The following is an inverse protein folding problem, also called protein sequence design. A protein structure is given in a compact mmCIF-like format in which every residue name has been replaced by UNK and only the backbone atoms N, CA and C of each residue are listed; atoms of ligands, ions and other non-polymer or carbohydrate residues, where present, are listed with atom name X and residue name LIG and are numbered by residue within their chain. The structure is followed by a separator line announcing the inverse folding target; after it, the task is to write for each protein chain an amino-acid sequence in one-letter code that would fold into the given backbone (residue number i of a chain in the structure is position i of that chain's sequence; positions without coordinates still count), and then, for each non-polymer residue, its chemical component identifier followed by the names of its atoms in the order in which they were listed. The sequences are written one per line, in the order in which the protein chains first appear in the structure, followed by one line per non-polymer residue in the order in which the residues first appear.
data_IF_623429896982
#
_entry.id   IF_623429896982
#
_cell.length_a   1.000
_cell.length_b   1.000
_cell.length_c   1.000
_cell.angle_alpha   90.00
_cell.angle_beta   90.00
_cell.angle_gamma   90.00
#
_symmetry.space_group_name_H-M   'P 1'
#
loop_
_entity.id
_entity.type
_entity.pdbx_description
1 polymer ?
#
# COMPACT_ATOMS: atom_id res chain seq x y z
N UNK A 1 -22.27 -20.44 -6.03
CA UNK A 1 -21.08 -20.00 -6.30
C UNK A 1 -20.08 -20.13 -5.36
N UNK A 2 -20.09 -18.81 -4.80
CA UNK A 2 -19.10 -19.06 -3.24
C UNK A 2 -18.62 -20.13 -2.79
N UNK A 3 -19.89 -20.89 -1.67
CA UNK A 3 -19.76 -21.92 -1.48
C UNK A 3 -19.08 -23.13 -1.69
N UNK A 4 -19.48 -22.81 -2.79
CA UNK A 4 -18.29 -24.05 -3.42
C UNK A 4 -16.59 -23.98 -3.87
N UNK A 5 -16.60 -22.35 -3.74
CA UNK A 5 -15.52 -22.14 -4.16
C UNK A 5 -14.27 -21.92 -2.88
N UNK A 6 -15.23 -21.69 -2.16
CA UNK A 6 -14.56 -21.71 -0.80
C UNK A 6 -14.00 -23.34 -0.41
N UNK A 7 -15.42 -24.24 -0.38
CA UNK A 7 -15.18 -25.86 -0.47
C UNK A 7 -13.73 -26.31 -1.22
N UNK A 8 -13.90 -25.76 -2.18
CA UNK A 8 -12.13 -26.21 -3.21
C UNK A 8 -11.24 -25.56 -2.90
N UNK A 9 -11.60 -24.62 -2.54
CA UNK A 9 -9.94 -23.87 -1.77
C UNK A 9 -9.06 -24.34 -0.89
N UNK A 10 -9.92 -24.99 0.10
CA UNK A 10 -9.10 -25.42 1.32
C UNK A 10 -7.77 -26.38 0.58
N UNK A 11 -8.35 -27.17 -0.13
CA UNK A 11 -7.60 -28.47 -1.13
C UNK A 11 -6.76 -28.10 -2.37
N UNK A 12 -6.62 -26.43 -2.39
CA UNK A 12 -5.76 -25.95 -3.78
C UNK A 12 -4.73 -25.23 -3.09
N UNK A 13 -3.75 -25.25 -3.74
CA UNK A 13 -2.64 -24.62 -4.33
C UNK A 13 -2.64 -23.13 -4.85
N UNK A 14 -1.89 -22.18 -4.60
CA UNK A 14 -1.80 -20.87 -5.46
C UNK A 14 -2.68 -21.04 -7.19
N UNK A 15 -1.55 -21.56 -7.62
CA UNK A 15 -1.49 -21.96 -9.05
C UNK A 15 -2.66 -22.88 -9.93
N UNK A 16 -3.50 -23.34 -8.68
CA UNK A 16 -4.67 -24.18 -9.18
C UNK A 16 -5.80 -22.78 -8.88
N UNK A 17 -5.86 -22.06 -8.00
CA UNK A 17 -7.00 -21.03 -7.64
C UNK A 17 -7.52 -20.83 -9.24
N UNK A 18 -6.77 -20.05 -10.30
CA UNK A 18 -7.37 -19.86 -11.52
C UNK A 18 -8.63 -20.61 -11.95
N UNK A 19 -8.10 -22.63 -12.21
CA UNK A 19 -9.01 -23.45 -12.54
C UNK A 19 -10.01 -23.39 -11.52
N UNK A 20 -9.75 -23.54 -10.34
CA UNK A 20 -10.90 -23.76 -9.52
C UNK A 20 -11.96 -22.59 -9.75
N UNK A 21 -11.72 -21.23 -9.86
CA UNK A 21 -12.54 -20.09 -10.31
C UNK A 21 -13.16 -20.17 -11.33
N UNK A 22 -12.71 -21.13 -12.64
CA UNK A 22 -13.37 -20.73 -13.66
C UNK A 22 -14.16 -22.15 -13.53
N UNK A 23 -13.58 -23.03 -13.00
CA UNK A 23 -14.65 -24.24 -13.00
C UNK A 23 -16.02 -23.65 -12.21
N UNK A 24 -15.98 -23.11 -10.65
CA UNK A 24 -16.88 -22.83 -10.33
C UNK A 24 -17.76 -21.17 -10.49
N UNK A 25 -17.21 -20.38 -11.61
CA UNK A 25 -17.99 -19.69 -12.40
C UNK A 25 -18.83 -20.41 -13.49
N UNK A 26 -18.18 -20.90 -14.06
CA UNK A 26 -19.02 -21.60 -15.38
C UNK A 26 -20.48 -22.16 -14.94
N UNK A 27 -20.27 -23.00 -13.34
CA UNK A 27 -21.36 -23.99 -12.83
C UNK A 27 -22.67 -22.52 -12.87
N UNK A 28 -22.38 -21.26 -12.48
CA UNK A 28 -23.00 -20.36 -12.39
C UNK A 28 -23.43 -19.46 -13.27
N UNK A 29 -22.65 -20.16 -14.73
CA UNK A 29 -23.31 -18.97 -16.00
C UNK A 29 -22.26 -18.40 -16.31
N UNK A 30 -21.34 -17.90 -15.93
CA UNK A 30 -19.76 -17.10 -16.33
C UNK A 30 -19.33 -17.86 -17.16
N UNK A 31 -19.45 -18.54 -18.62
CA UNK A 31 -18.30 -19.27 -19.44
C UNK A 31 -16.52 -19.19 -19.10
N UNK A 32 -16.42 -17.98 -19.13
CA UNK A 32 -14.77 -17.77 -19.10
C UNK A 32 -14.25 -16.98 -17.87
N UNK A 33 -13.80 -16.84 -17.09
CA UNK A 33 -13.00 -15.85 -15.83
C UNK A 33 -12.10 -15.87 -15.68
N UNK A 34 -11.09 -15.04 -16.32
CA UNK A 34 -9.59 -14.56 -15.96
C UNK A 34 -9.25 -14.02 -14.86
N UNK A 35 -7.73 -14.24 -14.32
CA UNK A 35 -7.81 -13.41 -12.97
C UNK A 35 -6.19 -13.12 -13.48
N UNK A 36 -5.73 -11.49 -13.40
CA UNK A 36 -4.81 -10.70 -13.39
C UNK A 36 -4.25 -10.32 -12.44
N UNK A 37 -2.78 -10.67 -12.20
CA UNK A 37 -2.65 -9.86 -10.56
C UNK A 37 -1.45 -8.51 -11.01
N UNK A 38 -1.82 -7.40 -10.63
CA UNK A 38 -0.62 -6.52 -10.53
C UNK A 38 1.48 -6.72 -10.46
N UNK A 39 1.66 -6.23 -11.11
CA UNK A 39 3.18 -6.90 -10.80
C UNK A 39 3.42 -5.27 -9.22
N UNK A 40 4.32 -5.70 -8.28
CA UNK A 40 4.79 -5.33 -7.40
C UNK A 40 4.78 -3.45 -7.45
N UNK A 41 5.28 -3.01 -8.71
CA UNK A 41 5.59 -1.42 -9.47
C UNK A 41 4.20 -1.24 -10.14
N UNK A 42 2.72 -2.07 -10.16
CA UNK A 42 1.78 -1.23 -10.16
C UNK A 42 1.80 -1.33 -11.88
N UNK A 43 2.66 -1.68 -12.76
CA UNK A 43 2.91 -1.28 -14.09
C UNK A 43 2.16 -1.96 -15.29
N UNK A 44 2.16 -3.25 -14.82
CA UNK A 44 1.76 -4.58 -15.81
C UNK A 44 0.53 -5.71 -14.77
N UNK A 45 0.05 -5.79 -15.43
CA UNK A 45 -1.20 -6.78 -15.33
C UNK A 45 -1.23 -8.12 -15.73
N UNK A 46 -0.55 -9.13 -15.53
CA UNK A 46 -0.16 -10.83 -15.32
C UNK A 46 -0.92 -11.55 -15.30
N UNK A 47 -1.69 -12.38 -16.45
CA UNK A 47 -2.80 -13.52 -16.56
C UNK A 47 -2.01 -14.86 -15.62
N UNK A 48 -2.76 -14.81 -14.44
CA UNK A 48 -2.67 -16.01 -13.92
C UNK A 48 -3.21 -17.37 -14.32
N UNK A 49 -2.67 -18.12 -15.27
CA UNK A 49 -3.15 -18.87 -16.28
C UNK A 49 -3.00 -20.57 -14.84
N UNK A 50 -2.23 -20.64 -14.17
CA UNK A 50 -1.54 -21.96 -13.22
C UNK A 50 -0.78 -23.11 -13.76
N UNK A 51 -0.37 -22.53 -14.86
CA UNK A 51 0.30 -23.26 -15.95
C UNK A 51 1.88 -22.77 -15.63
N UNK A 52 2.99 -23.19 -15.74
CA UNK A 52 4.31 -22.84 -15.85
C UNK A 52 5.51 -23.00 -14.43
N UNK A 53 6.36 -22.35 -14.47
CA UNK A 53 6.89 -22.28 -13.10
C UNK A 53 6.54 -20.85 -12.53
N UNK A 54 6.00 -20.23 -13.08
CA UNK A 54 5.53 -18.28 -12.22
C UNK A 54 3.75 -18.53 -12.40
N UNK A 55 3.16 -19.88 -12.93
CA UNK A 55 2.06 -20.18 -12.65
C UNK A 55 1.05 -18.82 -14.43
N UNK A 56 1.55 -18.36 -15.43
CA UNK A 56 1.62 -17.42 -16.07
C UNK A 56 1.81 -18.21 -17.03
N UNK A 57 2.60 -19.04 -17.48
CA UNK A 57 2.46 -19.61 -18.96
C UNK A 57 2.19 -19.00 -19.92
N UNK A 58 2.16 -18.95 -20.63
CA UNK A 58 1.03 -18.13 -22.57
C UNK A 58 0.28 -19.33 -22.63
N UNK A 59 -1.24 -19.15 -22.58
CA UNK A 59 -1.54 -20.02 -22.78
C UNK A 59 -2.59 -19.70 -24.29
N UNK A 60 -2.47 -20.15 -25.63
CA UNK A 60 -3.67 -19.46 -26.28
C UNK A 60 -3.25 -18.41 -27.04
N UNK A 61 -4.01 -17.47 -27.72
CA UNK A 61 -4.22 -16.04 -27.63
C UNK A 61 -4.77 -15.23 -27.23
N UNK A 62 -5.19 -15.46 -25.57
CA UNK A 62 -4.78 -14.62 -24.34
C UNK A 62 -3.72 -13.45 -24.53
N UNK A 63 -3.94 -12.31 -23.56
CA UNK A 63 -2.89 -11.31 -23.41
C UNK A 63 -1.97 -11.98 -22.30
N UNK A 64 -0.65 -12.51 -22.16
CA UNK A 64 -0.75 -13.25 -20.70
C UNK A 64 -0.14 -11.18 -20.01
N UNK A 65 0.15 -10.18 -20.40
CA UNK A 65 0.24 -9.02 -19.96
C UNK A 65 -0.34 -7.83 -20.57
N UNK A 66 -0.91 -7.31 -19.41
CA UNK A 66 -1.85 -6.26 -19.89
C UNK A 66 -1.26 -4.51 -19.44
N UNK A 67 -0.91 -3.89 -20.24
CA UNK A 67 -0.10 -2.82 -19.53
C UNK A 67 -1.61 -1.52 -18.78
N UNK A 68 -1.16 -0.87 -17.34
CA UNK A 68 -1.77 -0.55 -16.42
C UNK A 68 -2.41 0.55 -17.04
N UNK A 69 -1.04 1.64 -17.64
CA UNK A 69 -1.37 2.64 -18.60
C UNK A 69 -1.67 2.79 -19.51
N UNK A 70 -3.19 3.60 -19.93
CA UNK A 70 -3.03 4.16 -21.61
C UNK A 70 -4.05 2.94 -21.99
N UNK A 71 -5.03 1.85 -20.93
CA UNK A 71 -5.09 0.61 -21.76
C UNK A 71 -7.08 0.79 -20.42
N UNK A 72 -8.20 0.48 -21.49
CA UNK A 72 -8.98 0.14 -20.61
C UNK A 72 -9.29 -1.00 -19.77
N UNK A 73 -8.82 -2.07 -19.26
CA UNK A 73 -8.33 -2.91 -17.98
C UNK A 73 -7.73 -1.89 -16.90
N UNK A 74 -6.58 -1.13 -17.38
CA UNK A 74 -5.65 -0.50 -16.49
C UNK A 74 -6.41 0.82 -15.70
N UNK A 75 -7.35 0.96 -16.95
CA UNK A 75 -8.14 2.67 -16.11
C UNK A 75 -9.45 1.84 -14.95
N UNK A 76 -9.74 0.27 -15.10
CA UNK A 76 -10.88 -0.60 -14.30
C UNK A 76 -10.02 -0.09 -12.78
N UNK A 77 -8.38 -0.80 -13.13
CA UNK A 77 -7.45 -0.69 -12.29
C UNK A 77 -7.52 0.59 -11.15
N UNK A 78 -6.99 1.56 -11.70
CA UNK A 78 -6.77 2.79 -11.40
C UNK A 78 -7.75 3.25 -10.39
N UNK A 79 -8.52 3.14 -11.14
CA UNK A 79 -10.30 3.90 -10.67
C UNK A 79 -10.99 2.97 -9.68
N UNK A 80 -10.48 1.84 -9.63
CA UNK A 80 -11.33 0.73 -9.06
C UNK A 80 -12.72 0.55 -8.84
N UNK A 81 -12.58 0.72 -10.33
CA UNK A 81 -14.73 0.23 -10.78
C UNK A 81 -14.78 -0.68 -11.99
N UNK A 82 -15.87 -1.20 -12.18
CA UNK A 82 -16.28 -2.26 -12.77
C UNK A 82 -16.67 -1.74 -13.65
N UNK A 83 -15.51 -1.81 -15.02
CA UNK A 83 -15.70 -1.38 -16.08
C UNK A 83 -16.68 -2.57 -17.41
N UNK A 84 -17.17 -2.64 -18.60
CA UNK A 84 -17.18 -2.84 -19.27
C UNK A 84 -15.90 -3.14 -20.28
N UNK A 85 -15.69 -4.20 -21.07
CA UNK A 85 -14.70 -4.76 -22.11
C UNK A 85 -14.78 -3.75 -23.39
N UNK A 86 -16.25 -4.03 -23.59
CA UNK A 86 -16.56 -3.11 -24.80
C UNK A 86 -18.30 -2.56 -24.94
N UNK A 87 -18.80 -1.61 -26.41
CA UNK A 87 -20.08 -1.54 -25.78
C UNK A 87 -21.32 -2.35 -26.22
N UNK A 88 -20.59 -3.54 -27.09
CA UNK A 88 -21.46 -4.50 -27.42
C UNK A 88 -21.58 -5.62 -26.05
N UNK A 89 -20.84 -5.28 -25.04
CA UNK A 89 -21.69 -6.19 -23.90
C UNK A 89 -21.06 -7.20 -23.36
N UNK A 90 -21.06 -8.03 -22.67
CA UNK A 90 -20.54 -9.46 -21.94
C UNK A 90 -19.26 -9.48 -21.70
N UNK A 91 -18.68 -8.69 -21.50
CA UNK A 91 -17.27 -8.61 -20.98
C UNK A 91 -17.06 -7.74 -19.49
N UNK A 92 -16.63 -8.01 -18.75
CA UNK A 92 -16.06 -7.09 -17.49
C UNK A 92 -14.67 -7.28 -17.03
N UNK A 93 -14.45 -5.70 -16.86
CA UNK A 93 -13.45 -5.82 -16.34
C UNK A 93 -13.69 -5.55 -14.30
N UNK A 94 -13.24 -6.33 -13.60
CA UNK A 94 -13.75 -6.72 -12.10
C UNK A 94 -12.23 -6.11 -11.23
N UNK A 95 -12.42 -5.53 -10.72
CA UNK A 95 -11.19 -5.25 -9.49
C UNK A 95 -10.88 -6.21 -8.85
N UNK A 96 -9.77 -6.79 -8.00
CA UNK A 96 -9.37 -7.78 -7.35
C UNK A 96 -8.76 -6.89 -6.19
N UNK A 97 -9.41 -7.32 -5.23
CA UNK A 97 -9.09 -6.03 -3.90
C UNK A 97 -9.03 -6.78 -2.63
N UNK A 98 -7.73 -6.62 -1.87
CA UNK A 98 -7.86 -7.19 -0.74
C UNK A 98 -8.15 -6.18 0.18
N UNK A 99 -9.68 -5.90 0.57
CA UNK A 99 -9.56 -4.70 1.75
C UNK A 99 -9.77 -3.38 0.02
N UNK A 100 -9.30 -2.96 0.51
CA UNK A 100 -8.48 -1.74 0.11
C UNK A 100 -7.18 -1.64 -0.93
N UNK A 101 -6.58 -2.35 -0.47
CA UNK A 101 -5.57 -3.14 -1.69
C UNK A 101 -5.79 -4.12 -2.62
N UNK A 102 -5.31 -3.03 -4.38
CA UNK A 102 -5.17 -3.60 -5.18
C UNK A 102 -4.33 -4.72 -5.71
N UNK A 103 -5.12 -5.73 -5.70
CA UNK A 103 -4.34 -7.06 -6.03
C UNK A 103 -4.36 -7.52 -7.50
N UNK A 104 -4.89 -6.80 -8.20
CA UNK A 104 -5.54 -7.07 -9.47
C UNK A 104 -6.95 -6.69 -9.89
N UNK A 105 -7.10 -7.37 -11.49
CA UNK A 105 -8.09 -7.72 -11.88
C UNK A 105 -8.91 -8.90 -12.34
N UNK A 106 -10.18 -9.17 -12.54
CA UNK A 106 -10.84 -10.41 -13.44
C UNK A 106 -11.16 -9.64 -14.52
N UNK A 107 -11.16 -10.76 -15.55
CA UNK A 107 -12.25 -10.60 -16.52
C UNK A 107 -13.43 -11.66 -16.48
N UNK A 108 -14.74 -11.38 -16.18
CA UNK A 108 -16.03 -12.37 -16.80
C UNK A 108 -16.52 -11.65 -17.67
N UNK A 109 -16.55 -13.19 -18.59
CA UNK A 109 -17.77 -13.01 -19.39
C UNK A 109 -18.76 -13.67 -19.16
N UNK A 110 -19.60 -12.81 -19.51
CA UNK A 110 -21.26 -13.53 -19.53
C UNK A 110 -22.11 -13.42 -20.35
N UNK A 111 -23.21 -13.72 -20.16
CA UNK A 111 -24.22 -13.48 -21.69
C UNK A 111 -25.41 -12.67 -20.70
N UNK A 112 -25.61 -12.71 -19.95
CA UNK A 112 -26.84 -11.97 -18.92
C UNK A 112 -26.10 -11.08 -17.66
N UNK A 113 -26.98 -10.25 -18.00
CA UNK A 113 -26.78 -9.21 -16.66
C UNK A 113 -27.85 -8.80 -15.73
N UNK A 114 -28.93 -9.22 -15.29
CA UNK A 114 -29.38 -9.59 -14.14
C UNK A 114 -29.14 -8.44 -13.20
N UNK A 115 -30.62 -8.33 -12.04
CA UNK A 115 -30.36 -7.81 -11.07
C UNK A 115 -29.96 -8.41 -10.21
N UNK A 116 -28.85 -8.01 -9.54
CA UNK A 116 -27.45 -8.20 -8.62
C UNK A 116 -26.67 -8.84 -9.36
N UNK A 117 -26.02 -8.87 -10.50
CA UNK A 117 -25.21 -9.51 -11.56
C UNK A 117 -23.58 -8.06 -10.93
N UNK A 118 -23.90 -7.03 -10.70
CA UNK A 118 -22.75 -6.36 -10.31
C UNK A 118 -22.46 -6.77 -9.06
N UNK A 119 -23.43 -7.04 -7.98
CA UNK A 119 -23.12 -7.55 -6.44
C UNK A 119 -22.50 -8.74 -6.92
N UNK A 120 -22.59 -9.74 -7.26
CA UNK A 120 -22.02 -11.11 -7.67
C UNK A 120 -20.87 -11.30 -8.08
N UNK A 121 -20.29 -10.36 -9.13
CA UNK A 121 -19.22 -9.79 -9.77
C UNK A 121 -18.03 -9.03 -8.88
N UNK A 122 -18.53 -8.21 -7.92
CA UNK A 122 -17.46 -8.03 -6.39
C UNK A 122 -17.63 -9.12 -5.64
N UNK A 123 -18.32 -9.95 -4.73
CA UNK A 123 -18.47 -10.79 -4.29
C UNK A 123 -17.04 -11.92 -4.62
N UNK A 124 -17.29 -12.21 -5.87
CA UNK A 124 -16.74 -13.40 -6.31
C UNK A 124 -14.98 -12.74 -6.24
N UNK A 125 -14.67 -11.60 -7.23
CA UNK A 125 -13.64 -10.42 -6.83
C UNK A 125 -13.05 -10.50 -5.70
N UNK A 126 -14.15 -10.31 -4.15
CA UNK A 126 -13.45 -10.14 -3.15
C UNK A 126 -12.87 -11.55 -2.61
N UNK A 127 -14.12 -12.50 -2.83
CA UNK A 127 -13.13 -13.82 -2.52
C UNK A 127 -11.86 -14.30 -3.08
N UNK A 128 -12.17 -14.15 -4.40
CA UNK A 128 -10.58 -14.40 -5.45
C UNK A 128 -9.50 -13.94 -4.73
N UNK A 129 -10.04 -12.50 -4.07
CA UNK A 129 -8.43 -11.81 -3.41
C UNK A 129 -8.47 -12.52 -2.31
N UNK A 130 -9.18 -12.32 -1.62
CA UNK A 130 -8.63 -13.42 -0.08
C UNK A 130 -7.65 -14.80 -0.49
N UNK A 131 -8.81 -15.45 -1.41
CA UNK A 131 -7.87 -16.48 -1.62
C UNK A 131 -6.23 -16.67 -2.01
N UNK A 132 -5.78 -15.35 -3.56
CA UNK A 132 -4.95 -15.28 -3.67
C UNK A 132 -3.75 -14.30 -2.42
N UNK A 133 -4.93 -13.55 -1.31
CA UNK A 133 -3.80 -12.86 -0.56
C UNK A 133 -3.31 -14.13 0.38
N UNK A 134 -4.61 -15.30 0.92
CA UNK A 134 -4.07 -16.60 1.81
C UNK A 134 -3.10 -17.69 1.25
N UNK A 135 -3.16 -17.64 0.02
CA UNK A 135 -1.64 -18.63 -0.46
C UNK A 135 -0.13 -18.17 -1.29
N UNK A 136 -0.47 -16.60 -1.03
CA UNK A 136 0.62 -15.89 -1.62
C UNK A 136 1.97 -15.98 -1.05
N UNK A 137 2.20 -16.02 0.16
CA UNK A 137 3.07 -16.34 1.14
C UNK A 137 3.71 -17.50 1.50
N UNK A 138 3.01 -18.92 0.52
CA UNK A 138 3.24 -20.16 0.56
C UNK A 138 3.70 -20.78 -0.89
N UNK A 139 4.27 -19.42 -1.63
CA UNK A 139 3.65 -19.64 -3.35
C UNK A 139 4.93 -18.82 -3.80
N UNK A 140 5.89 -19.51 -4.31
CA UNK A 140 6.98 -18.89 -4.87
C UNK A 140 6.64 -18.51 -6.58
N UNK A 141 5.36 -19.12 -6.99
CA UNK A 141 4.75 -18.82 -8.66
C UNK A 141 4.46 -17.16 -8.08
N UNK A 142 3.81 -16.84 -6.97
CA UNK A 142 3.46 -15.51 -7.27
C UNK A 142 4.12 -14.36 -7.24
N UNK A 143 5.60 -14.79 -6.26
CA UNK A 143 6.71 -14.03 -5.99
C UNK A 143 7.30 -13.81 -7.74
N UNK A 144 7.56 -14.98 -8.88
CA UNK A 144 7.73 -14.71 -10.36
C UNK A 144 6.43 -13.79 -10.56
N UNK A 145 4.90 -14.41 -10.32
CA UNK A 145 4.40 -13.55 -11.87
C UNK A 145 4.31 -12.14 -11.32
N UNK A 146 4.20 -11.19 -9.96
CA UNK A 146 4.70 -9.66 -9.85
C UNK A 146 5.98 -9.61 -9.97
N UNK A 147 7.17 -10.35 -10.13
CA UNK A 147 8.32 -9.43 -10.15
C UNK A 147 8.64 -9.09 -11.85
N UNK A 148 9.16 -8.05 -12.17
CA UNK A 148 9.40 -7.89 -13.51
C UNK A 148 11.65 -7.72 -13.52
N UNK A 149 11.50 -7.86 -12.41
CA UNK A 149 13.23 -7.75 -12.23
C UNK A 149 13.23 -9.21 -11.00
N UNK A 150 14.73 -9.54 -10.83
CA UNK A 150 15.31 -9.72 -9.64
C UNK A 150 15.33 -9.23 -8.51
N UNK A 151 15.18 -9.79 -7.54
CA UNK A 151 15.31 -8.61 -5.96
C UNK A 151 16.29 -9.29 -5.31
N UNK A 152 17.34 -8.17 -4.32
CA UNK A 152 18.07 -7.96 -3.85
C UNK A 152 17.64 -9.05 -2.30
N UNK A 153 18.46 -9.58 -1.16
CA UNK A 153 18.12 -9.82 -0.40
C UNK A 153 17.43 -9.00 0.69
N UNK A 154 17.65 -7.95 0.52
CA UNK A 154 17.18 -6.85 1.72
C UNK A 154 15.78 -6.58 0.95
N UNK A 155 15.79 -6.18 -0.29
CA UNK A 155 13.94 -5.91 -0.62
C UNK A 155 13.61 -7.73 -0.08
N UNK A 156 14.01 -8.57 -0.65
CA UNK A 156 12.66 -9.47 0.16
C UNK A 156 12.52 -9.82 1.72
N UNK A 157 13.42 -8.81 2.10
CA UNK A 157 12.92 -8.95 3.52
C UNK A 157 11.58 -7.65 4.25
N UNK A 158 12.50 -6.50 3.21
CA UNK A 158 11.35 -5.21 3.30
C UNK A 158 10.46 -5.76 3.07
N UNK A 159 10.07 -5.92 1.77
CA UNK A 159 8.63 -6.56 1.24
C UNK A 159 7.83 -7.74 1.92
N UNK A 160 8.31 -8.36 2.71
CA UNK A 160 7.71 -9.26 3.90
C UNK A 160 7.42 -9.06 5.15
N UNK A 161 8.19 -8.07 5.87
CA UNK A 161 7.98 -7.00 6.72
C UNK A 161 6.79 -6.19 7.02
N UNK A 162 6.88 -5.46 5.41
CA UNK A 162 6.36 -4.24 5.32
C UNK A 162 4.13 -4.63 5.46
N UNK A 163 3.25 -3.87 6.07
CA UNK A 163 2.36 -3.83 5.74
C UNK A 163 1.59 -3.62 4.83
N UNK A 164 0.47 -4.01 4.24
CA UNK A 164 -0.08 -3.52 2.96
C UNK A 164 -0.39 -2.37 2.38
N UNK A 165 0.15 -1.97 1.06
CA UNK A 165 0.51 -0.45 0.53
C UNK A 165 -1.22 0.41 0.50
N UNK A 166 -2.17 -0.26 1.00
CA UNK A 166 -3.21 0.74 1.19
C UNK A 166 -4.10 -0.13 2.60
N UNK A 167 -4.61 1.03 3.48
CA UNK A 167 -6.03 0.34 3.71
C UNK A 167 -6.53 1.47 4.26
N UNK A 168 -7.44 1.38 4.60
CA UNK A 168 -8.91 2.23 4.88
C UNK A 168 -9.49 2.22 5.94
N UNK A 169 -10.14 2.93 6.93
CA UNK A 169 -11.29 3.10 7.61
C UNK A 169 -12.57 3.55 7.07
N UNK A 170 -13.51 3.51 8.17
CA UNK A 170 -14.80 4.97 7.77
C UNK A 170 -13.90 5.92 8.10
N UNK A 171 -12.71 6.71 8.62
CA UNK A 171 -12.38 7.77 9.08
C UNK A 171 -10.69 7.93 8.84
N UNK A 172 -10.09 7.04 8.26
CA UNK A 172 -8.69 7.17 7.50
C UNK A 172 -8.74 6.61 6.59
N UNK A 173 -7.57 7.17 5.80
CA UNK A 173 -7.03 6.34 4.89
C UNK A 173 -5.78 6.45 4.87
N UNK A 174 -4.55 5.27 4.38
CA UNK A 174 -3.34 5.22 4.41
C UNK A 174 -2.87 4.40 3.41
N UNK A 175 -1.55 5.33 2.83
CA UNK A 175 -1.42 4.41 1.68
C UNK A 175 0.15 4.96 1.45
N UNK A 176 1.15 3.51 1.08
CA UNK A 176 2.63 3.94 1.22
C UNK A 176 3.09 3.22 -0.49
N UNK A 177 4.09 3.92 -0.44
CA UNK A 177 5.29 3.93 -1.73
C UNK A 177 6.80 3.48 -1.07
N UNK A 178 6.91 2.49 -1.90
CA UNK A 178 8.70 2.04 -1.69
C UNK A 178 9.30 2.06 -2.98
N UNK A 179 10.23 2.72 -3.32
CA UNK A 179 11.37 2.20 -4.63
C UNK A 179 12.55 2.27 -4.24
N UNK A 180 13.40 2.17 -4.75
CA UNK A 180 13.50 0.53 -6.17
C UNK A 180 12.48 -0.43 -5.33
N UNK A 181 12.19 -1.11 -6.20
CA UNK A 181 10.76 -2.00 -5.47
C UNK A 181 11.64 -2.99 -5.80
N UNK A 182 13.21 -3.28 -5.96
CA UNK A 182 13.72 -4.63 -6.28
C UNK A 182 14.80 -4.69 -6.03
N UNK A 183 15.60 -3.51 -5.44
CA UNK A 183 16.75 -3.16 -4.86
C UNK A 183 17.04 -2.32 -3.64
N UNK A 184 15.54 -1.97 -2.73
CA UNK A 184 15.53 -1.76 -1.56
C UNK A 184 16.13 -2.17 -0.62
N UNK A 185 16.93 -1.46 0.23
CA UNK A 185 18.57 -1.38 0.63
C UNK A 185 18.34 -1.08 2.56
N UNK A 186 17.45 -0.15 3.20
CA UNK A 186 17.87 0.39 4.47
C UNK A 186 16.02 1.16 4.56
N UNK A 187 15.06 1.33 3.54
CA UNK A 187 13.39 1.88 4.02
C UNK A 187 12.62 0.98 4.24
N UNK A 188 11.90 1.27 5.79
CA UNK A 188 11.17 0.81 6.24
C UNK A 188 9.61 1.49 6.67
N UNK A 189 8.44 1.01 6.42
CA UNK A 189 7.47 1.63 7.37
C UNK A 189 6.41 0.71 8.09
N UNK A 190 5.96 1.35 9.02
CA UNK A 190 4.72 0.28 9.69
C UNK A 190 3.75 1.39 9.67
N UNK A 191 2.06 0.77 9.65
CA UNK A 191 1.38 1.29 10.38
C UNK A 191 0.58 0.24 11.44
N UNK A 192 -0.53 0.92 12.36
CA UNK A 192 -1.61 0.01 12.69
C UNK A 192 -2.62 0.49 12.86
N UNK A 193 -3.57 0.19 13.50
CA UNK A 193 -4.67 0.50 14.18
C UNK A 193 -5.41 -0.40 15.03
N UNK A 194 -5.35 1.22 16.36
CA UNK A 194 -5.91 0.33 17.77
C UNK A 194 -6.97 1.14 18.80
N UNK A 195 -8.43 0.56 17.82
CA UNK A 195 -9.59 1.43 18.64
C UNK A 195 -9.81 2.64 18.01
N UNK A 196 -9.24 3.55 18.71
CA UNK A 196 -9.24 5.44 17.40
C UNK A 196 -8.14 5.49 17.39
N UNK A 197 -6.72 5.10 17.17
CA UNK A 197 -5.54 5.05 17.39
C UNK A 197 -4.81 4.51 16.13
N UNK A 198 -4.40 5.30 15.18
CA UNK A 198 -3.45 5.45 14.06
C UNK A 198 -2.37 5.36 14.76
N UNK A 199 -1.50 4.21 14.50
CA UNK A 199 0.30 4.24 14.32
C UNK A 199 0.87 4.37 13.04
N UNK A 200 1.63 4.99 12.97
CA UNK A 200 2.97 5.31 11.88
C UNK A 200 4.27 5.32 12.51
N UNK A 201 4.73 4.79 11.24
CA UNK A 201 6.58 4.13 11.55
C UNK A 201 6.98 4.54 10.02
N UNK A 202 7.83 5.48 10.07
CA UNK A 202 8.95 5.04 8.74
C UNK A 202 10.16 5.44 9.53
N UNK A 203 11.42 4.35 8.85
CA UNK A 203 12.27 4.28 9.22
C UNK A 203 13.55 4.30 7.90
N UNK A 204 14.72 4.87 8.14
CA UNK A 204 15.13 5.06 7.06
C UNK A 204 16.98 4.41 7.19
N UNK A 205 17.36 3.39 7.68
CA UNK A 205 18.69 2.30 7.81
C UNK A 205 19.72 3.35 7.10
N UNK A 206 20.63 3.18 8.20
CA UNK A 206 22.32 3.90 7.18
C UNK A 206 22.63 2.74 6.51
N UNK A 207 23.01 3.23 5.62
CA UNK A 207 23.31 2.32 4.17
C UNK A 207 22.97 1.27 2.91
N UNK A 208 23.32 1.03 2.37
CA UNK A 208 22.31 0.81 0.99
C UNK A 208 22.79 -0.84 0.92
N UNK A 209 22.79 -1.80 1.25
CA UNK A 209 23.58 -3.04 1.81
C UNK A 209 22.46 -3.78 2.81
N UNK A 210 22.67 -5.04 2.74
CA UNK A 210 22.32 -6.28 3.68
C UNK A 210 22.09 -6.03 4.88
N UNK A 211 23.53 -4.93 5.57
CA UNK A 211 23.15 -4.74 6.70
C UNK A 211 22.15 -3.58 6.89
N UNK A 212 21.73 -2.44 6.03
CA UNK A 212 21.05 -1.71 6.46
C UNK A 212 19.16 -2.20 5.80
N UNK A 213 19.12 -3.41 5.29
CA UNK A 213 17.96 -4.02 5.81
C UNK A 213 17.51 -4.81 7.02
N UNK A 214 18.81 -5.28 7.46
CA UNK A 214 18.75 -5.91 8.63
C UNK A 214 18.52 -4.84 9.82
N UNK A 215 18.73 -4.06 9.60
CA UNK A 215 18.87 -2.66 10.81
C UNK A 215 16.96 -1.74 11.07
N UNK A 216 16.99 -1.51 9.81
CA UNK A 216 15.47 -1.46 9.68
C UNK A 216 14.29 -2.80 9.83
N UNK A 217 14.93 -3.78 9.56
CA UNK A 217 13.72 -5.32 9.87
C UNK A 217 13.91 -5.46 11.80
N UNK A 218 15.18 -5.13 12.08
CA UNK A 218 15.12 -5.07 13.47
C UNK A 218 14.33 -3.77 14.37
N UNK A 219 14.62 -2.57 13.85
CA UNK A 219 13.66 -1.20 14.35
C UNK A 219 12.26 -1.24 14.17
N UNK A 220 11.63 -1.94 13.19
CA UNK A 220 10.36 -2.33 12.94
C UNK A 220 9.92 -3.12 13.73
N UNK A 221 10.83 -4.46 14.16
CA UNK A 221 10.30 -5.28 15.07
C UNK A 221 10.10 -4.89 16.52
N UNK A 222 11.11 -4.14 16.70
CA UNK A 222 11.52 -3.91 18.04
C UNK A 222 10.29 -2.89 18.59
N UNK A 223 10.12 -1.98 17.18
CA UNK A 223 8.67 -0.68 17.41
C UNK A 223 7.47 -1.93 17.53
N UNK A 224 6.67 -2.67 16.63
CA UNK A 224 5.85 -3.87 16.79
C UNK A 224 6.30 -4.57 18.28
N UNK A 225 7.03 -4.48 18.95
CA UNK A 225 6.79 -5.45 19.78
C UNK A 225 6.98 -4.39 21.53
N UNK A 226 7.34 -3.29 21.61
CA UNK A 226 6.53 -2.30 22.56
C UNK A 226 5.66 -1.94 22.26
N UNK A 227 5.05 -1.57 20.99
CA UNK A 227 3.61 -0.79 20.86
C UNK A 227 2.36 -1.70 21.28
N UNK A 228 2.68 -3.42 20.74
CA UNK A 228 1.94 -4.17 21.21
C UNK A 228 2.06 -4.79 23.09
N UNK A 229 2.72 -4.02 23.09
CA UNK A 229 3.20 -4.57 25.07
C UNK A 229 2.15 -2.87 25.47
N UNK A 230 1.51 -2.54 25.02
CA UNK A 230 1.07 -1.02 24.86
C UNK A 230 1.93 -0.11 25.92
N UNK A 231 3.10 0.18 25.41
CA UNK A 231 3.82 0.90 25.26
C UNK A 231 3.68 2.23 24.92
N UNK A 232 4.22 3.28 25.38
CA UNK A 232 3.79 4.89 24.63
C UNK A 232 4.74 5.33 23.43
N UNK A 233 4.81 6.51 22.78
CA UNK A 233 5.75 6.74 21.80
C UNK A 233 7.05 6.75 22.11
N UNK A 234 8.03 7.74 23.77
CA UNK A 234 9.21 7.60 24.18
C UNK A 234 9.54 6.13 24.71
N UNK A 235 8.94 5.36 25.17
CA UNK A 235 9.01 3.78 25.29
C UNK A 235 9.49 3.25 24.75
N UNK A 236 8.41 3.59 23.48
CA UNK A 236 8.71 2.60 21.98
C UNK A 236 10.31 2.89 21.61
N UNK A 237 10.35 4.33 21.41
CA UNK A 237 11.49 4.98 20.87
C UNK A 237 12.96 4.70 21.21
N UNK A 238 12.69 4.19 22.79
CA UNK A 238 14.05 3.64 23.68
C UNK A 238 13.76 2.34 23.30
N UNK A 239 12.89 1.42 22.95
CA UNK A 239 12.80 0.13 22.91
C UNK A 239 14.11 0.21 21.89
N UNK A 240 13.43 0.43 20.71
CA UNK A 240 14.00 0.76 19.61
C UNK A 240 15.69 0.98 19.63
N UNK A 241 16.08 2.03 20.17
CA UNK A 241 17.23 2.60 20.08
C UNK A 241 18.29 1.06 20.86
N UNK A 242 17.67 0.59 22.56
CA UNK A 242 18.23 -0.72 22.80
C UNK A 242 18.15 -1.36 21.74
N UNK A 243 17.30 -1.79 21.37
CA UNK A 243 17.20 -3.30 20.28
C UNK A 243 18.68 -2.91 19.77
N UNK A 244 18.74 -1.82 18.55
CA UNK A 244 19.52 -1.08 17.79
C UNK A 244 21.34 -1.79 18.15
N UNK A 245 20.92 -0.82 19.35
CA UNK A 245 22.53 -0.82 20.62
C UNK A 245 22.81 -2.67 20.82
N UNK A 246 22.14 -3.00 21.59
CA UNK A 246 22.27 -4.35 21.52
C UNK A 246 22.67 -5.21 20.75
N UNK A 247 22.42 -5.12 19.23
CA UNK A 247 22.86 -5.90 18.27
C UNK A 247 23.90 -5.23 17.47
N UNK A 248 24.17 -3.83 16.92
CA UNK A 248 24.94 -3.69 16.60
C UNK A 248 25.94 -2.99 17.09
N UNK A 249 25.93 -2.35 18.35
CA UNK A 249 26.57 -1.65 19.27
C UNK A 249 26.44 -0.16 18.62
N UNK A 250 27.42 0.02 17.82
CA UNK A 250 27.55 1.53 17.47
C UNK A 250 27.49 1.71 16.47
N UNK A 251 27.74 0.40 15.18
CA UNK A 251 27.90 0.38 13.57
C UNK A 251 27.08 0.82 12.53
N UNK A 252 25.78 0.35 13.26
CA UNK A 252 24.87 0.87 12.43
C UNK A 252 23.60 1.63 13.25
N UNK A 253 22.57 2.54 12.49
CA UNK A 253 21.86 3.86 12.99
C UNK A 253 21.15 3.29 12.04
N UNK A 254 19.53 4.19 12.37
CA UNK A 254 18.70 4.24 11.61
C UNK A 254 17.79 5.77 12.02
N UNK A 255 17.36 6.11 11.21
CA UNK A 255 16.93 7.77 11.40
C UNK A 255 15.15 7.25 11.52
N UNK A 256 14.26 7.97 11.66
CA UNK A 256 13.04 7.66 11.57
C UNK A 256 11.57 8.70 12.50
N UNK A 257 10.87 8.38 11.69
CA UNK A 257 9.47 8.95 12.84
C UNK A 257 8.79 7.68 13.47
N UNK A 258 8.10 8.27 14.74
CA UNK A 258 7.07 7.22 15.27
C UNK A 258 6.03 8.55 15.22
N UNK A 259 4.61 7.92 14.89
CA UNK A 259 3.08 9.04 14.98
C UNK A 259 2.23 8.23 15.84
N UNK A 260 1.65 8.47 17.06
CA UNK A 260 0.35 8.31 16.98
C UNK A 260 -0.85 9.19 16.52
N UNK A 261 -1.50 9.19 15.89
CA UNK A 261 -2.99 10.08 15.51
C UNK A 261 -4.20 9.45 16.49
N UNK A 262 -4.82 10.47 17.51
CA UNK A 262 -6.05 10.22 18.19
C UNK A 262 -7.31 10.60 16.99
N UNK A 263 -7.70 9.42 16.03
CA UNK A 263 -8.49 9.75 15.14
C UNK A 263 -9.98 10.27 15.65
N UNK A 264 -10.56 10.49 17.40
CA UNK A 264 -11.47 11.12 17.60
C UNK A 264 -11.29 12.36 17.99
N UNK A 265 -10.03 12.45 18.33
CA UNK A 265 -9.85 14.49 18.32
C UNK A 265 -8.81 15.10 17.61
N UNK A 266 -7.98 14.42 16.15
CA UNK A 266 -7.07 14.86 15.53
C UNK A 266 -6.06 15.24 16.27
N UNK A 267 -5.69 15.08 17.46
CA UNK A 267 -4.13 15.01 17.91
C UNK A 267 -3.15 14.03 17.69
N UNK A 268 -2.31 14.60 16.53
CA UNK A 268 -0.93 14.02 16.19
C UNK A 268 -0.01 14.14 16.99
N UNK A 269 0.64 12.81 18.18
CA UNK A 269 1.70 13.22 18.74
C UNK A 269 2.33 12.39 18.26
N UNK A 270 3.75 12.58 17.78
CA UNK A 270 4.67 12.48 17.20
C UNK A 270 6.26 12.45 17.78
N UNK A 271 7.49 11.58 17.22
CA UNK A 271 8.54 12.19 17.75
C UNK A 271 9.88 11.73 16.48
N UNK A 272 10.82 12.59 16.28
CA UNK A 272 11.78 12.36 15.30
C UNK A 272 12.86 12.08 16.42
N UNK A 273 13.60 10.69 15.35
CA UNK A 273 15.25 10.54 15.81
C UNK A 273 15.90 10.56 14.17
N UNK A 274 16.67 12.00 14.36
CA UNK A 274 17.16 12.37 13.34
C UNK A 274 16.50 12.19 11.66
N UNK A 275 15.23 12.46 11.68
CA UNK A 275 14.41 12.34 10.28
C UNK A 275 13.64 13.48 9.86
N UNK A 276 14.14 13.38 8.40
CA UNK A 276 12.71 14.42 7.99
C UNK A 276 11.49 14.98 8.68
N UNK A 277 11.01 16.13 8.75
CA UNK A 277 10.05 16.47 9.42
C UNK A 277 8.66 16.04 8.43
N UNK A 278 7.66 15.11 9.47
CA UNK A 278 6.18 14.99 8.87
C UNK A 278 6.23 15.86 8.56
N UNK A 279 5.05 16.45 7.51
CA UNK A 279 4.48 17.46 6.23
C UNK A 279 3.42 17.22 6.18
N UNK A 280 2.35 18.94 7.19
CA UNK A 280 0.72 18.12 6.81
C UNK A 280 0.52 19.01 5.90
N UNK A 281 -0.56 18.42 4.72
CA UNK A 281 -0.78 19.17 3.69
C UNK A 281 -2.51 19.68 4.19
N UNK A 282 -2.70 20.82 4.40
CA UNK A 282 -3.98 21.05 5.19
C UNK A 282 -4.90 21.93 4.19
N UNK A 283 -6.48 21.53 3.72
CA UNK A 283 -7.39 21.76 2.98
C UNK A 283 -7.01 21.89 1.47
N UNK A 284 -5.81 20.61 1.01
CA UNK A 284 -5.43 20.33 -0.17
C UNK A 284 -4.74 21.27 -1.05
N UNK A 285 -4.12 22.81 0.08
CA UNK A 285 -3.52 23.70 -0.73
C UNK A 285 -2.61 24.05 0.05
N UNK A 286 -1.85 23.90 1.21
CA UNK A 286 -0.58 24.61 1.74
C UNK A 286 0.02 23.18 2.52
N UNK A 287 1.20 22.83 2.28
CA UNK A 287 2.18 21.76 2.62
C UNK A 287 2.84 22.80 4.04
N UNK A 288 2.89 21.88 5.15
CA UNK A 288 3.31 22.45 6.44
C UNK A 288 4.52 21.57 7.06
N UNK A 289 6.02 21.51 6.56
CA UNK A 289 6.51 20.66 7.56
C UNK A 289 6.51 21.05 9.33
N UNK A 290 6.29 20.06 9.55
CA UNK A 290 6.07 19.97 11.21
C UNK A 290 7.53 20.36 11.56
N UNK A 291 7.38 21.20 13.18
CA UNK A 291 8.65 21.44 14.03
C UNK A 291 8.86 20.41 14.99
N UNK A 292 9.91 20.25 15.39
CA UNK A 292 10.18 19.19 16.76
C UNK A 292 11.58 19.26 17.04
N UNK A 293 11.96 19.70 18.30
CA UNK A 293 13.33 19.38 19.02
C UNK A 293 14.04 18.12 17.96
N UNK A 294 16.00 18.51 17.26
CA UNK A 294 16.02 17.64 16.68
C UNK A 294 16.76 16.89 17.98
N UNK A 295 16.99 15.23 17.34
CA UNK A 295 16.98 13.91 18.27
C UNK A 295 18.04 13.49 17.29
N UNK A 296 19.44 12.84 18.17
CA UNK A 296 20.05 11.76 17.56
C UNK A 296 19.17 10.60 16.44
N UNK A 297 19.54 9.97 15.37
CA UNK A 297 19.46 8.78 14.91
C UNK A 297 19.05 7.60 15.99
N UNK A 298 18.50 7.05 15.85
CA UNK A 298 18.24 5.41 17.12
C UNK A 298 19.86 4.62 16.42
N UNK A 299 19.84 3.72 17.76
CA UNK A 299 21.06 2.89 17.46
C UNK A 299 22.16 3.64 17.90
N UNK A 300 22.23 4.90 18.11
CA UNK A 300 23.84 5.05 18.46
C UNK A 300 24.51 5.38 19.83
N UNK A 301 23.49 4.81 20.43
CA UNK A 301 24.26 5.33 21.93
C UNK A 301 24.39 5.95 22.74
N UNK A 302 24.28 7.37 22.54
CA UNK A 302 24.18 8.43 22.64
C UNK A 302 23.74 8.58 24.12
N UNK A 303 22.54 7.95 24.27
CA UNK A 303 21.50 8.10 25.53
C UNK A 303 20.52 9.45 25.36
N UNK A 304 20.74 9.68 24.36
CA UNK A 304 19.64 11.18 23.87
C UNK A 304 18.35 11.08 24.15
N UNK A 305 17.44 11.34 24.48
CA UNK A 305 16.17 10.94 24.63
C UNK A 305 15.02 11.60 23.74
N UNK A 306 14.46 11.95 22.66
CA UNK A 306 13.96 12.57 21.60
C UNK A 306 12.59 13.25 22.20
N UNK A 307 12.37 14.16 21.84
CA UNK A 307 10.92 15.37 22.45
C UNK A 307 9.40 14.05 21.97
N UNK A 308 8.91 14.63 22.67
CA UNK A 308 7.34 14.50 22.33
C UNK A 308 6.76 15.97 21.36
N UNK A 309 5.87 15.76 20.12
CA UNK A 309 5.54 16.70 19.46
C UNK A 309 4.08 16.45 19.06
N UNK A 310 3.59 17.74 19.15
CA UNK A 310 1.88 17.49 19.02
C UNK A 310 1.95 18.57 17.85
N UNK A 311 0.97 17.94 16.78
CA UNK A 311 0.39 18.92 15.88
C UNK A 311 -1.28 18.61 16.14
N UNK A 312 -2.27 19.54 15.85
CA UNK A 312 -3.94 19.28 15.96
C UNK A 312 -4.05 19.19 14.64
N UNK A 313 -4.76 18.07 14.00
CA UNK A 313 -4.98 17.60 12.71
C UNK A 313 -6.08 18.72 12.15
N UNK A 314 -6.73 18.94 11.42
CA UNK A 314 -7.78 19.22 11.00
C UNK A 314 -8.66 17.95 9.69
N UNK A 315 -9.95 18.33 10.25
CA UNK A 315 -10.53 17.02 9.20
C UNK A 315 -10.36 17.74 7.88
N UNK A 316 -9.80 16.78 7.03
CA UNK A 316 -9.37 16.15 5.81
C UNK A 316 -7.99 16.74 5.65
N UNK A 317 -6.83 16.97 6.28
CA UNK A 317 -5.55 17.23 6.58
C UNK A 317 -5.26 15.53 6.21
N UNK A 318 -3.76 15.82 5.60
CA UNK A 318 -3.45 14.79 5.07
C UNK A 318 -1.10 15.18 5.61
N UNK A 319 -1.18 13.65 6.53
CA UNK A 319 -0.29 13.51 7.12
C UNK A 319 1.04 12.99 6.00
N UNK A 320 1.71 13.42 5.97
CA UNK A 320 3.12 12.73 5.02
C UNK A 320 4.49 12.83 5.59
N UNK A 321 5.17 11.02 5.77
CA UNK A 321 6.04 10.70 6.28
C UNK A 321 7.15 10.45 5.18
N UNK A 322 8.01 10.70 4.98
CA UNK A 322 8.61 10.59 3.63
C UNK A 322 10.39 10.64 4.05
N UNK A 323 11.14 9.34 3.18
CA UNK A 323 12.38 9.40 3.18
C UNK A 323 13.31 10.72 1.90
N UNK A 324 14.60 10.73 2.80
CA UNK A 324 15.65 11.62 1.53
C UNK A 324 15.49 11.27 0.31
N UNK A 325 15.19 10.00 -0.01
CA UNK A 325 15.16 9.45 -1.66
C UNK A 325 13.97 10.00 -2.50
N UNK A 326 12.92 10.86 -1.57
CA UNK A 326 12.30 11.52 -2.85
C UNK A 326 12.27 12.72 -2.57
N UNK A 327 13.19 13.55 -1.64
CA UNK A 327 13.35 15.01 -2.06
C UNK A 327 14.85 15.06 -2.51
N UNK A 328 16.09 14.21 -2.14
CA UNK A 328 17.31 14.35 -2.86
C UNK A 328 17.71 13.92 -3.87
N UNK A 329 17.16 12.86 -4.24
CA UNK A 329 17.10 12.61 -5.74
C UNK A 329 17.14 13.47 -6.40
N UNK A 330 18.02 13.18 -7.39
CA UNK A 330 19.09 14.55 -8.36
C UNK A 330 18.59 13.75 -9.70
N UNK A 331 18.09 14.11 -10.67
CA UNK A 331 17.98 14.69 -12.58
C UNK A 331 19.14 14.67 -12.88
N UNK A 332 19.42 14.54 -14.45
CA UNK A 332 20.80 14.37 -15.10
C UNK A 332 21.60 15.37 -15.10
N UNK A 333 20.58 16.42 -15.05
CA UNK A 333 21.64 17.87 -15.00
C UNK A 333 21.94 18.32 -13.26
N UNK A 334 21.44 17.28 -11.93
CA UNK A 334 22.21 17.55 -10.91
C UNK A 334 21.11 18.08 -10.67
N UNK A 335 20.14 18.60 -10.33
CA UNK A 335 18.86 18.73 -9.85
C UNK A 335 18.06 18.24 -8.52
N UNK A 336 17.83 18.43 -7.14
CA UNK A 336 16.77 17.69 -6.24
C UNK A 336 15.18 17.63 -6.87
N UNK A 337 14.65 16.95 -6.95
CA UNK A 337 13.29 16.76 -6.68
C UNK A 337 12.72 17.93 -5.61
N UNK A 338 12.75 17.77 -4.46
CA UNK A 338 12.79 18.80 -3.40
C UNK A 338 11.12 18.46 -2.98
N UNK A 339 11.18 19.25 -1.76
CA UNK A 339 10.00 19.20 -1.17
C UNK A 339 8.91 19.91 -1.91
N UNK A 340 9.01 20.84 -2.06
CA UNK A 340 7.96 21.59 -2.62
C UNK A 340 7.38 21.38 -4.08
N UNK A 341 8.40 20.05 -4.85
CA UNK A 341 7.82 19.37 -6.12
C UNK A 341 6.93 18.15 -5.47
N UNK A 342 7.08 17.44 -4.60
CA UNK A 342 6.68 16.43 -4.02
C UNK A 342 5.62 17.03 -3.79
N UNK A 343 5.00 18.04 -2.69
CA UNK A 343 3.93 18.02 -1.99
C UNK A 343 2.81 19.23 -3.16
N UNK A 344 3.82 19.53 -4.17
CA UNK A 344 2.77 20.51 -5.42
C UNK A 344 2.27 19.67 -6.01
N UNK A 345 2.65 18.45 -6.45
CA UNK A 345 1.85 17.02 -7.07
C UNK A 345 1.21 15.86 -6.06
N UNK A 346 1.48 16.25 -4.76
CA UNK A 346 -0.01 15.41 -4.12
C UNK A 346 -1.01 16.93 -4.44
N UNK A 347 -0.91 18.06 -4.16
CA UNK A 347 -1.83 18.98 -4.07
C UNK A 347 -2.51 19.39 -5.27
N UNK A 348 -2.19 18.81 -6.12
CA UNK A 348 -2.59 18.88 -7.41
C UNK A 348 -3.49 17.79 -7.56
N UNK A 349 -2.82 16.95 -7.96
CA UNK A 349 -3.43 15.65 -7.70
C UNK A 349 -5.01 15.28 -6.71
N UNK A 350 -4.84 15.57 -5.54
CA UNK A 350 -5.83 15.51 -5.25
C UNK A 350 -7.12 16.06 -5.53
N UNK A 351 -7.14 17.38 -6.79
CA UNK A 351 -8.07 17.82 -7.25
C UNK A 351 -8.50 17.15 -8.66
N UNK A 352 -7.94 16.15 -9.08
CA UNK A 352 -8.49 15.41 -10.03
C UNK A 352 -9.30 13.92 -9.30
N UNK A 353 -9.54 14.03 -8.23
CA UNK A 353 -10.68 13.03 -7.85
C UNK A 353 -10.21 12.37 -7.75
N UNK A 354 -8.87 11.51 -8.11
CA UNK A 354 -8.70 10.17 -8.21
C UNK A 354 -8.62 9.70 -6.64
N UNK A 355 -8.43 7.99 -7.04
CA UNK A 355 -7.98 7.34 -5.37
C UNK A 355 -6.84 7.62 -4.72
N UNK A 356 -6.69 7.94 -3.73
CA UNK A 356 -5.03 7.93 -2.92
C UNK A 356 -3.95 7.24 -3.61
N UNK A 357 -4.34 5.97 -3.87
CA UNK A 357 -3.65 5.03 -4.13
C UNK A 357 -3.05 5.03 -5.50
N UNK A 358 -4.17 5.63 -6.58
CA UNK A 358 -3.72 6.07 -7.48
C UNK A 358 -3.02 7.01 -7.72
N UNK A 359 -2.72 7.92 -7.00
CA UNK A 359 -2.05 9.73 -7.13
C UNK A 359 -0.76 9.19 -6.16
N UNK A 360 -0.23 8.16 -5.42
CA UNK A 360 0.83 7.62 -4.86
C UNK A 360 1.21 6.67 -6.14
N UNK A 361 0.90 6.16 -6.99
CA UNK A 361 1.36 5.28 -8.07
C UNK A 361 1.92 6.65 -9.04
N UNK A 362 1.25 7.44 -9.59
CA UNK A 362 1.35 8.36 -10.37
C UNK A 362 2.38 9.12 -10.12
N UNK A 363 2.67 9.32 -8.38
CA UNK A 363 4.37 9.80 -8.34
C UNK A 363 5.15 9.74 -7.94
N UNK A 364 4.73 8.30 -7.86
CA UNK A 364 6.09 7.15 -7.87
C UNK A 364 6.70 7.24 -9.60
N UNK A 365 5.71 7.14 -10.53
CA UNK A 365 5.84 7.11 -11.86
C UNK A 365 6.85 8.62 -12.02
N UNK A 366 5.65 9.70 -11.92
CA UNK A 366 6.31 11.13 -12.32
C UNK A 366 8.04 11.23 -11.50
N UNK A 367 8.23 10.96 -10.38
CA UNK A 367 9.36 10.69 -9.80
C UNK A 367 10.75 9.81 -10.60
N UNK A 368 10.71 8.68 -10.93
CA UNK A 368 10.92 7.76 -11.70
C UNK A 368 11.36 8.28 -12.78
N UNK A 369 10.67 9.10 -13.20
CA UNK A 369 10.79 9.32 -15.21
C UNK A 369 11.48 10.46 -15.05
N UNK A 370 11.40 11.38 -14.17
CA UNK A 370 12.29 12.87 -13.50
C UNK A 370 13.42 12.48 -13.27
N UNK A 371 14.34 11.11 -12.88
CA UNK A 371 15.71 10.80 -12.50
C UNK A 371 15.74 9.83 -13.87
N UNK A 372 15.25 9.65 -15.05
CA UNK A 372 14.84 8.80 -15.79
C UNK A 372 15.49 7.58 -15.47
N UNK A 373 14.68 6.47 -14.23
CA UNK A 373 14.22 5.57 -14.01
C UNK A 373 15.58 4.90 -13.21
N UNK A 374 16.75 5.88 -12.29
CA UNK A 374 17.63 5.64 -11.62
C UNK A 374 17.65 6.40 -10.31
N UNK A 375 16.87 5.79 -9.10
CA UNK A 375 17.53 6.33 -8.16
C UNK A 375 18.89 6.38 -7.05
N UNK A 376 19.19 6.70 -6.44
CA UNK A 376 20.52 6.82 -5.77
C UNK A 376 20.17 6.46 -4.50
N UNK A 377 19.25 6.25 -3.94
CA UNK A 377 18.79 5.82 -2.43
C UNK A 377 17.34 5.55 -2.89
N UNK A 378 17.19 4.66 -1.53
CA UNK A 378 15.31 4.26 -1.50
C UNK A 378 14.36 5.59 -0.47
N UNK A 379 13.51 5.28 -1.52
CA UNK A 379 12.52 6.63 -1.66
C UNK A 379 11.18 5.80 -1.26
N UNK A 380 10.87 6.41 -0.03
CA UNK A 380 9.38 5.86 0.70
C UNK A 380 8.84 7.30 1.10
N UNK A 381 7.63 6.53 1.12
CA UNK A 381 6.16 7.37 0.76
C UNK A 381 5.12 7.11 2.15
N UNK A 382 4.69 7.50 2.97
CA UNK A 382 3.58 6.68 3.84
C UNK A 382 2.49 8.88 4.10
N UNK A 383 1.42 8.26 3.56
CA UNK A 383 0.50 8.88 3.33
C UNK A 383 -0.83 8.77 4.33
N UNK A 384 -1.06 9.19 5.08
CA UNK A 384 -2.43 9.15 5.82
C UNK A 384 -3.58 10.65 5.66
N UNK A 385 -4.34 10.40 5.41
CA UNK A 385 -5.41 11.00 5.07
C UNK A 385 -6.20 10.75 6.21
N UNK A 386 -6.49 11.97 7.43
CA UNK A 386 -7.48 11.66 7.83
C UNK A 386 -8.85 12.68 8.23
N UNK A 387 -9.82 12.37 7.81
CA UNK A 387 -11.39 12.86 7.78
C UNK A 387 -12.12 13.74 8.78
N UNK A 388 -11.38 13.43 10.11
CA UNK A 388 -12.18 14.10 11.02
C UNK A 388 -12.60 12.95 12.09
N UNK A 389 -13.73 13.00 13.56
CA UNK A 389 -14.07 11.89 14.10
C UNK A 389 -15.47 11.66 13.49
N UNK A 390 -16.04 11.85 12.97
CA UNK A 390 -17.11 11.76 12.39
C UNK A 390 -16.75 10.65 11.13
N UNK A 391 -17.68 9.28 10.87
CA UNK A 391 -17.33 8.46 9.87
C UNK A 391 -17.62 9.15 8.43
N UNK A 392 -16.62 9.10 7.37
CA UNK A 392 -17.12 9.35 6.17
C UNK A 392 -18.12 9.43 5.43
N UNK A 393 -19.19 10.31 5.01
CA UNK A 393 -20.58 10.29 4.47
C UNK A 393 -20.20 8.53 3.07
N UNK A 394 -21.02 8.03 3.25
CA UNK A 394 -21.62 7.05 2.67
C UNK A 394 -20.82 6.84 0.99
N UNK A 395 -20.35 6.33 0.45
CA UNK A 395 -19.47 6.53 -0.94
C UNK A 395 -18.15 7.10 -1.00
N UNK A 396 -17.99 8.17 0.08
CA UNK A 396 -16.60 9.21 0.27
C UNK A 396 -15.56 8.23 0.26
N UNK A 397 -15.18 7.67 1.28
CA UNK A 397 -14.26 6.73 1.91
C UNK A 397 -13.59 5.46 0.41
N UNK A 398 -15.09 5.06 -0.15
CA UNK A 398 -14.73 4.62 -1.22
C UNK A 398 -14.50 5.14 -2.77
N UNK A 399 -15.01 6.11 -2.89
CA UNK A 399 -14.15 7.17 -3.66
C UNK A 399 -12.89 7.06 -3.55
N UNK A 400 -12.12 7.18 -2.08
CA UNK A 400 -11.10 7.92 -1.92
C UNK A 400 -10.02 6.95 -1.99
N UNK A 401 -10.34 5.61 -1.78
CA UNK A 401 -9.84 4.50 -1.56
C UNK A 401 -9.73 3.79 -3.90
N UNK A 402 -11.23 4.23 -4.19
CA UNK A 402 -10.80 3.15 -5.35
C UNK A 402 -11.87 1.84 -5.17
N UNK A 403 -13.20 1.54 -4.11
CA UNK A 403 -13.95 0.69 -3.88
C UNK A 403 -14.83 0.83 -5.13
N UNK A 404 -15.23 -0.17 -5.48
CA UNK A 404 -16.82 -0.46 -6.15
C UNK A 404 -17.58 0.21 -5.95
N UNK A 405 -18.48 1.15 -6.65
CA UNK A 405 -19.63 1.61 -6.04
C UNK A 405 -20.84 0.71 -5.31
N UNK A 406 -21.00 0.58 -4.04
CA UNK A 406 -22.12 -0.16 -3.49
C UNK A 406 -21.05 -1.38 -2.50
N UNK A 407 -19.64 -1.55 -2.69
CA UNK A 407 -18.61 -2.18 -1.88
C UNK A 407 -19.16 -1.89 -0.33
N UNK A 408 -19.17 -0.45 0.12
CA UNK A 408 -20.14 -0.37 1.45
C UNK A 408 -21.23 -1.05 2.33
N UNK A 409 -21.76 -1.64 2.87
CA UNK A 409 -23.09 -1.99 3.31
C UNK A 409 -23.65 -0.54 3.38
N UNK A 410 -24.88 -0.88 3.15
CA UNK A 410 -26.06 0.28 3.51
C UNK A 410 -26.14 0.74 5.22
N UNK A 411 -25.66 1.63 5.63
CA UNK A 411 -25.44 2.15 7.59
C UNK A 411 -25.98 0.96 8.29
N UNK A 412 -26.04 -0.23 8.80
CA UNK A 412 -26.98 -0.65 10.08
C UNK A 412 -26.99 0.88 10.81
N UNK A 413 -27.84 1.37 10.67
CA UNK A 413 -28.47 2.50 12.08
C UNK A 413 -28.45 1.59 13.28
N UNK A 414 -27.01 2.16 13.78
CA UNK A 414 -26.69 1.70 15.63
C UNK A 414 -27.86 2.59 16.00
N UNK A 415 -28.67 1.86 16.73
CA UNK A 415 -29.70 2.03 17.50
C UNK A 415 -29.09 2.88 18.49
N UNK A 416 -28.84 4.76 18.94
CA UNK A 416 -28.45 5.24 19.99
C UNK A 416 -28.59 4.65 21.11
N UNK A 417 -27.53 4.30 22.34
CA UNK A 417 -27.50 4.05 23.25
C UNK A 417 -27.26 5.45 24.13
#
# INVERSE_FOLDING_TARGET
MLGGLISASHLSTLTQVPGVVSEQARRYGWPEVLLYVSDIQQTVLTLMTGEGMDGGSMTGDLPAELQIDGTAPGRAFQLGEILPTSASGGQWWVPVLNGTERIGLMRITTSDADEGFMEDMRDLAGLVALLVVTKRGTSDAYARLVRRRRMNVAAEMEWRLMPPRTFATDRVVVSALMEPAYEVSGDAFDYAFSSDVAHLCIIDAMGHDTAAGLTANLAVAACRNHRRQGSDLLETANGMEKALVDQFEDSSYATGVLADLDLGTGLLTWISRGHYPPVVIRGGRFAVPLECPPAPPMGTGLGINPSLCREQLEPGDRLLLYTDGITEARNPDGEEFGLDRFTDFLIRHHADGLPVPETLRRLVRHHLDYHRGRLSDDATVLVLEWHGPRPYPPGQAEALVGLPAGSAPARLDRPSR
#
